data_IF_819199985421
#
_entry.id   IF_819199985421
#
_cell.length_a   1.000
_cell.length_b   1.000
_cell.length_c   1.000
_cell.angle_alpha   90.00
_cell.angle_beta   90.00
_cell.angle_gamma   90.00
#
_symmetry.space_group_name_H-M   'P 1'
#
loop_
_entity.id
_entity.type
_entity.pdbx_description
1 polymer ?
#
# COMPACT_ATOMS: atom_id res chain seq x y z
N UNK A 1 -25.85 29.19 -6.02
CA UNK A 1 -24.76 29.58 -4.66
C UNK A 1 -23.56 28.26 -4.66
N UNK A 2 -23.93 27.20 -5.38
CA UNK A 2 -22.61 26.08 -4.52
C UNK A 2 -21.65 25.34 -6.14
N UNK A 3 -22.46 25.29 -7.26
CA UNK A 3 -21.59 24.71 -8.16
C UNK A 3 -20.56 25.54 -8.48
N UNK A 4 -20.85 27.27 -8.90
CA UNK A 4 -20.10 28.34 -9.88
C UNK A 4 -18.83 28.07 -8.89
N UNK A 5 -19.40 28.26 -7.25
CA UNK A 5 -17.91 28.45 -6.53
C UNK A 5 -16.89 27.67 -6.97
N UNK A 6 -17.64 25.88 -6.88
CA UNK A 6 -17.25 24.39 -6.96
C UNK A 6 -15.86 24.67 -8.41
N UNK A 7 -16.94 24.60 -9.26
CA UNK A 7 -16.29 24.69 -10.46
C UNK A 7 -15.10 25.73 -10.34
N UNK A 8 -14.96 27.17 -9.96
CA UNK A 8 -13.78 28.15 -9.65
C UNK A 8 -12.53 27.67 -8.53
N UNK A 9 -13.54 26.97 -7.57
CA UNK A 9 -12.20 26.05 -6.44
C UNK A 9 -11.64 25.20 -7.59
N UNK A 10 -12.26 24.29 -8.47
CA UNK A 10 -11.07 23.49 -8.65
C UNK A 10 -9.95 23.98 -10.33
N UNK A 11 -10.76 25.41 -10.84
CA UNK A 11 -10.35 25.86 -12.03
C UNK A 11 -10.44 24.87 -12.86
N UNK A 12 -10.08 26.01 -13.91
CA UNK A 12 -10.28 25.32 -15.57
C UNK A 12 -9.81 24.06 -15.75
N UNK A 13 -8.14 23.97 -15.39
CA UNK A 13 -7.67 22.61 -15.26
C UNK A 13 -7.78 21.19 -14.67
N UNK A 14 -8.48 21.95 -13.31
CA UNK A 14 -8.39 20.96 -12.37
C UNK A 14 -9.35 20.52 -12.54
N UNK A 15 -10.68 21.19 -13.35
CA UNK A 15 -11.96 20.58 -13.00
C UNK A 15 -12.02 19.60 -14.50
N UNK A 16 -11.84 19.73 -15.40
CA UNK A 16 -11.61 18.86 -16.78
C UNK A 16 -10.58 17.84 -16.22
N UNK A 17 -9.75 17.83 -15.34
CA UNK A 17 -8.59 16.40 -15.14
C UNK A 17 -9.29 15.72 -13.91
N UNK A 18 -9.80 16.26 -13.22
CA UNK A 18 -10.06 15.80 -11.34
C UNK A 18 -11.49 15.74 -10.95
N UNK A 19 -12.70 16.21 -11.52
CA UNK A 19 -14.06 16.47 -11.38
C UNK A 19 -14.58 14.89 -11.15
N UNK A 20 -14.10 14.74 -12.29
CA UNK A 20 -14.93 12.81 -12.14
C UNK A 20 -14.28 12.11 -11.10
N UNK A 21 -13.03 12.23 -10.97
CA UNK A 21 -12.15 11.68 -10.14
C UNK A 21 -12.46 11.77 -8.77
N UNK A 22 -12.80 13.31 -8.36
CA UNK A 22 -13.53 13.98 -7.19
C UNK A 22 -14.95 13.16 -7.00
N UNK A 23 -15.83 13.23 -7.88
CA UNK A 23 -17.04 12.90 -8.06
C UNK A 23 -17.45 11.03 -7.88
N UNK A 24 -16.62 10.40 -8.09
CA UNK A 24 -15.90 9.02 -7.55
C UNK A 24 -15.60 8.77 -6.37
N UNK A 25 -14.37 9.44 -5.45
CA UNK A 25 -14.16 9.43 -4.32
C UNK A 25 -15.35 9.32 -3.63
N UNK A 26 -16.80 10.88 -3.99
CA UNK A 26 -17.07 11.53 -3.05
C UNK A 26 -18.27 10.57 -2.93
N UNK A 27 -18.34 9.70 -4.13
CA UNK A 27 -19.81 8.84 -4.03
C UNK A 27 -19.45 7.79 -3.37
N UNK A 28 -17.57 6.64 -3.58
CA UNK A 28 -17.41 6.40 -2.46
C UNK A 28 -17.54 6.23 -0.98
N UNK A 29 -17.17 7.87 -0.38
CA UNK A 29 -17.58 7.81 1.18
C UNK A 29 -18.74 8.23 1.02
N UNK A 30 -19.97 8.46 0.46
CA UNK A 30 -21.42 8.26 0.73
C UNK A 30 -21.94 7.10 0.66
N UNK A 31 -21.74 6.20 -0.35
CA UNK A 31 -22.30 4.73 -0.99
C UNK A 31 -21.11 3.68 -0.20
N UNK A 32 -20.16 3.74 0.03
CA UNK A 32 -19.05 2.75 0.17
C UNK A 32 -19.01 2.12 -0.96
N UNK A 33 -19.46 2.27 -2.00
CA UNK A 33 -19.73 1.25 -3.72
C UNK A 33 -18.00 2.43 -4.30
N UNK A 34 -17.45 1.61 -5.14
CA UNK A 34 -16.52 2.32 -5.60
C UNK A 34 -16.93 2.54 -7.39
N UNK A 35 -17.09 3.19 -8.01
CA UNK A 35 -18.10 3.29 -9.10
C UNK A 35 -16.38 3.73 -9.69
N UNK A 36 -16.88 2.71 -10.96
CA UNK A 36 -16.14 3.61 -12.79
C UNK A 36 -16.04 4.49 -12.93
N UNK A 37 -14.87 5.19 -13.68
CA UNK A 37 -14.67 6.45 -13.80
C UNK A 37 -15.81 6.72 -15.13
N UNK A 38 -16.11 5.97 -15.56
CA UNK A 38 -17.02 5.66 -16.82
C UNK A 38 -18.64 5.95 -16.38
N UNK A 39 -18.84 5.18 -15.55
CA UNK A 39 -20.12 5.20 -14.77
C UNK A 39 -20.76 6.13 -13.68
N UNK A 40 -19.88 7.10 -13.42
CA UNK A 40 -19.68 8.33 -12.12
C UNK A 40 -21.38 9.11 -12.19
N UNK A 41 -21.93 9.35 -13.56
CA UNK A 41 -23.12 10.12 -13.76
C UNK A 41 -24.05 9.10 -13.59
N UNK A 42 -23.98 7.85 -13.69
CA UNK A 42 -25.48 6.59 -13.30
C UNK A 42 -25.38 6.38 -11.86
N UNK A 43 -24.23 6.61 -11.52
CA UNK A 43 -23.83 6.34 -9.63
C UNK A 43 -24.42 7.47 -9.04
N UNK A 44 -23.69 8.73 -9.44
CA UNK A 44 -24.81 9.92 -9.07
C UNK A 44 -26.18 10.11 -8.97
N UNK A 45 -26.82 9.96 -10.18
CA UNK A 45 -27.97 9.59 -10.61
C UNK A 45 -29.03 8.24 -9.30
N UNK A 46 -28.29 7.29 -9.14
CA UNK A 46 -28.90 6.64 -8.46
C UNK A 46 -28.70 6.84 -6.97
N UNK A 47 -27.73 7.24 -6.65
CA UNK A 47 -27.51 8.28 -5.26
C UNK A 47 -28.37 9.35 -5.21
N UNK A 48 -28.78 9.96 -5.94
CA UNK A 48 -29.48 11.22 -5.17
C UNK A 48 -30.86 11.29 -5.59
N UNK A 49 -31.50 9.96 -6.03
CA UNK A 49 -32.89 9.29 -6.18
C UNK A 49 -32.91 8.47 -4.87
N UNK A 50 -31.93 8.35 -3.67
CA UNK A 50 -32.56 7.21 -2.61
C UNK A 50 -33.23 8.12 -1.94
N UNK A 51 -34.27 7.31 -1.05
CA UNK A 51 -35.39 8.20 0.16
C UNK A 51 -34.78 9.08 0.80
N UNK A 52 -33.64 8.97 1.63
CA UNK A 52 -33.17 9.89 2.50
C UNK A 52 -32.63 11.07 2.13
N UNK A 53 -31.98 11.09 0.97
CA UNK A 53 -31.30 11.98 -0.35
C UNK A 53 -32.05 13.13 -0.85
N UNK A 54 -33.09 12.54 -1.24
CA UNK A 54 -34.51 13.13 -2.23
C UNK A 54 -34.83 14.15 -1.06
N UNK A 55 -35.09 13.25 0.31
CA UNK A 55 -35.97 14.27 0.81
C UNK A 55 -35.22 15.30 1.27
N UNK A 56 -34.03 15.40 1.61
CA UNK A 56 -33.13 16.57 1.97
C UNK A 56 -32.86 17.48 1.04
N UNK A 57 -33.47 17.29 -0.45
CA UNK A 57 -33.61 18.37 -1.37
C UNK A 57 -32.42 18.45 -1.71
N UNK A 58 -32.08 19.04 -3.39
CA UNK A 58 -31.32 19.24 -4.21
C UNK A 58 -30.24 20.34 -3.62
N UNK A 59 -30.66 21.35 -3.17
CA UNK A 59 -29.79 22.08 -2.68
C UNK A 59 -28.84 21.82 -1.32
N UNK A 60 -29.09 20.75 -0.48
CA UNK A 60 -28.68 20.42 0.00
C UNK A 60 -27.72 19.28 -0.25
N UNK A 61 -27.80 18.63 -1.53
CA UNK A 61 -26.98 17.70 -2.21
C UNK A 61 -25.54 18.51 -2.41
N UNK A 62 -26.09 19.33 -2.71
CA UNK A 62 -24.82 20.44 -3.43
C UNK A 62 -24.16 20.76 -2.90
N UNK A 63 -24.87 21.63 -1.75
CA UNK A 63 -23.95 21.73 -0.85
C UNK A 63 -22.93 21.09 -0.63
N UNK A 64 -23.42 19.13 0.38
CA UNK A 64 -22.76 18.97 0.85
C UNK A 64 -21.59 18.19 -0.10
N UNK A 65 -21.67 17.98 -1.88
CA UNK A 65 -21.00 17.93 -2.74
C UNK A 65 -20.22 19.12 -2.65
N UNK A 66 -20.13 20.15 -2.75
CA UNK A 66 -19.07 21.20 -2.65
C UNK A 66 -18.35 21.55 -1.73
N UNK A 67 -18.94 20.56 0.41
CA UNK A 67 -18.31 21.05 0.87
C UNK A 67 -17.02 19.67 0.88
N UNK A 68 -17.27 18.30 0.48
CA UNK A 68 -16.41 17.57 -0.32
C UNK A 68 -15.16 17.99 -1.24
N UNK A 69 -15.70 18.54 -2.06
CA UNK A 69 -15.08 19.38 -3.67
C UNK A 69 -13.75 20.39 -2.87
N UNK A 70 -14.16 20.76 -2.22
CA UNK A 70 -13.36 22.01 -1.14
C UNK A 70 -12.23 21.30 -0.29
N UNK A 71 -12.49 20.31 0.40
CA UNK A 71 -11.74 19.42 0.68
C UNK A 71 -10.53 18.41 0.03
N UNK A 72 -11.49 18.20 -0.75
CA UNK A 72 -10.45 17.69 -2.20
C UNK A 72 -9.67 18.69 -3.07
N UNK A 73 -10.09 19.81 -3.20
CA UNK A 73 -9.21 20.86 -3.94
C UNK A 73 -7.89 21.19 -2.67
N UNK A 74 -8.83 21.24 -1.78
CA UNK A 74 -7.30 21.11 -0.47
C UNK A 74 -6.00 20.11 -0.60
N UNK A 75 -6.54 19.37 -0.66
CA UNK A 75 -5.48 18.17 -0.65
C UNK A 75 -5.02 17.47 -1.88
N UNK A 76 -5.68 17.56 -2.69
CA UNK A 76 -5.55 17.27 -4.32
C UNK A 76 -4.75 18.38 -5.28
N UNK A 77 -5.25 19.62 -4.77
CA UNK A 77 -5.12 20.70 -5.77
C UNK A 77 -4.14 21.93 -5.14
N UNK A 78 -3.49 21.72 -4.29
CA UNK A 78 -2.61 22.34 -3.23
C UNK A 78 -3.15 23.79 -2.81
N UNK A 79 -4.57 23.47 -2.23
CA UNK A 79 -5.73 24.73 -1.99
C UNK A 79 -5.83 24.68 -0.29
N UNK A 80 -4.88 24.05 0.33
CA UNK A 80 -4.64 23.77 1.75
C UNK A 80 -3.80 25.19 2.00
N UNK A 81 -4.72 25.69 3.46
CA UNK A 81 -4.21 27.18 4.29
C UNK A 81 -3.03 26.58 5.03
N UNK A 82 -3.45 25.38 5.95
CA UNK A 82 -2.30 25.24 6.94
C UNK A 82 -1.33 24.63 6.74
N UNK A 83 -0.57 25.61 7.12
CA UNK A 83 0.97 25.06 6.17
C UNK A 83 1.99 23.42 6.29
N UNK A 84 1.11 22.99 7.43
CA UNK A 84 1.32 21.95 8.05
C UNK A 84 1.04 20.85 7.06
N UNK A 85 -0.12 20.77 7.37
CA UNK A 85 -1.23 19.57 6.46
C UNK A 85 -1.18 20.24 5.00
N UNK A 86 -0.56 21.33 4.15
CA UNK A 86 -0.35 21.29 2.99
C UNK A 86 0.95 20.79 2.42
N UNK A 87 1.52 20.87 3.75
CA UNK A 87 3.09 19.96 3.03
C UNK A 87 3.11 18.36 3.49
N UNK A 88 1.90 17.51 4.45
CA UNK A 88 1.72 16.64 4.09
C UNK A 88 0.86 16.02 2.90
N UNK A 89 0.02 16.93 2.37
CA UNK A 89 -0.79 16.97 0.99
C UNK A 89 -0.11 16.88 0.06
N UNK A 90 1.03 17.43 0.12
CA UNK A 90 1.91 17.82 -0.99
C UNK A 90 3.03 16.40 -1.26
N UNK A 91 3.10 15.66 0.09
CA UNK A 91 4.01 14.86 0.15
C UNK A 91 3.27 13.67 -0.21
N UNK A 92 1.61 13.24 -0.03
CA UNK A 92 1.10 12.43 -0.66
C UNK A 92 0.69 12.16 -1.98
N UNK A 93 0.52 13.76 -2.75
CA UNK A 93 0.83 13.96 -3.68
C UNK A 93 1.96 13.29 -4.94
N UNK A 94 3.12 13.42 -4.20
CA UNK A 94 3.99 12.96 -4.92
C UNK A 94 4.49 11.21 -5.12
N UNK A 95 3.90 10.72 -3.69
CA UNK A 95 4.11 9.51 -3.69
C UNK A 95 2.45 9.35 -4.72
N UNK A 96 1.83 9.83 -5.46
CA UNK A 96 0.43 9.71 -6.65
C UNK A 96 -0.17 8.82 -5.63
N UNK A 97 -0.77 8.94 -4.57
CA UNK A 97 -1.52 8.23 -3.79
C UNK A 97 -2.97 8.18 -3.84
N UNK A 98 -3.48 8.24 -5.36
CA UNK A 98 -5.34 8.38 -5.26
C UNK A 98 -6.03 7.61 -4.79
N UNK A 99 -5.89 6.56 -3.98
CA UNK A 99 -6.55 5.59 -3.53
C UNK A 99 -6.99 6.23 -2.24
N UNK A 100 -6.13 6.80 -1.56
CA UNK A 100 -6.36 6.73 -0.28
C UNK A 100 -7.29 8.34 0.27
N UNK A 101 -7.53 9.27 -1.14
CA UNK A 101 -8.66 9.85 -1.28
C UNK A 101 -9.80 10.01 -0.73
N UNK A 102 -10.51 9.50 -0.83
CA UNK A 102 -11.83 8.98 -0.03
C UNK A 102 -11.71 8.87 1.35
N UNK A 103 -10.42 7.82 1.75
CA UNK A 103 -10.27 7.75 3.43
C UNK A 103 -10.33 9.15 3.85
N UNK A 104 -9.26 10.21 3.16
CA UNK A 104 -9.08 11.02 3.69
C UNK A 104 -9.95 12.41 3.76
N UNK A 105 -11.24 12.20 2.54
CA UNK A 105 -11.68 13.29 2.74
C UNK A 105 -12.98 12.88 4.08
N UNK A 106 -13.18 11.79 4.02
CA UNK A 106 -13.79 11.47 5.68
C UNK A 106 -13.14 12.11 6.95
N UNK A 107 -11.57 12.15 7.10
CA UNK A 107 -10.58 12.62 8.04
C UNK A 107 -11.23 13.96 8.37
N UNK A 108 -10.76 14.39 6.43
CA UNK A 108 -10.64 15.95 6.70
C UNK A 108 -12.00 16.79 7.02
N UNK A 109 -13.15 15.82 6.72
CA UNK A 109 -14.71 16.21 7.46
C UNK A 109 -14.35 16.19 8.38
N UNK A 110 -14.48 15.26 9.63
CA UNK A 110 -14.66 15.33 11.25
C UNK A 110 -13.23 16.53 11.58
N UNK A 111 -12.73 16.48 11.23
CA UNK A 111 -11.13 17.64 11.13
C UNK A 111 -12.45 19.11 11.57
N UNK A 112 -12.83 19.17 10.33
CA UNK A 112 -13.91 20.81 10.18
C UNK A 112 -15.10 20.66 11.05
N UNK A 113 -15.45 19.44 11.47
CA UNK A 113 -16.68 19.06 12.22
C UNK A 113 -15.99 19.09 13.91
N UNK A 114 -14.77 19.30 13.93
CA UNK A 114 -14.44 19.51 15.11
C UNK A 114 -14.16 18.11 16.38
N UNK A 115 -14.22 17.08 15.31
CA UNK A 115 -14.73 15.34 15.58
C UNK A 115 -13.04 15.30 15.87
N UNK A 116 -11.94 15.50 14.84
CA UNK A 116 -10.65 15.22 14.73
C UNK A 116 -9.80 16.43 15.25
N UNK A 117 -8.53 16.20 15.80
CA UNK A 117 -7.75 17.42 16.01
C UNK A 117 -7.00 17.48 14.88
N UNK A 118 -6.54 18.88 14.57
CA UNK A 118 -5.76 19.40 13.35
C UNK A 118 -4.73 18.45 13.71
N UNK A 119 -3.77 18.01 15.27
CA UNK A 119 -2.66 17.18 15.25
C UNK A 119 -2.61 15.78 14.83
N UNK A 120 -4.13 15.60 14.85
CA UNK A 120 -4.56 13.78 15.34
C UNK A 120 -4.62 13.88 13.33
N UNK A 121 -5.50 14.98 12.79
CA UNK A 121 -5.51 14.70 11.57
C UNK A 121 -4.46 14.58 10.46
N UNK A 122 -2.82 15.60 10.88
CA UNK A 122 -1.89 15.22 10.51
C UNK A 122 -1.28 14.30 10.43
N UNK A 123 -1.03 13.38 12.34
CA UNK A 123 -0.74 12.26 12.63
C UNK A 123 -1.40 11.07 11.46
N UNK A 124 -2.78 11.31 11.36
CA UNK A 124 -3.10 10.12 10.38
C UNK A 124 -2.78 9.90 9.14
N UNK A 125 -2.72 11.11 8.78
CA UNK A 125 -1.85 11.59 7.10
C UNK A 125 -0.67 11.18 7.16
N UNK A 126 0.49 11.77 8.08
CA UNK A 126 1.86 10.32 8.30
C UNK A 126 1.94 9.07 8.32
N UNK A 127 0.81 8.71 9.20
CA UNK A 127 0.66 7.31 8.95
C UNK A 127 0.44 6.26 7.72
N UNK A 128 -0.88 7.11 6.85
CA UNK A 128 -0.62 6.65 5.61
C UNK A 128 0.38 7.07 4.64
N UNK A 129 0.39 8.16 4.46
CA UNK A 129 2.03 8.51 3.77
C UNK A 129 2.99 7.27 4.07
N UNK A 130 3.55 7.01 5.20
CA UNK A 130 4.50 5.53 6.13
C UNK A 130 3.92 4.69 5.65
N UNK A 131 2.80 4.07 5.50
CA UNK A 131 2.18 2.84 4.62
C UNK A 131 2.86 2.55 3.86
N UNK A 132 1.83 3.63 2.74
CA UNK A 132 2.19 3.55 1.24
C UNK A 132 3.72 3.65 0.95
N UNK A 133 4.92 4.50 1.30
CA UNK A 133 6.03 4.33 1.07
C UNK A 133 6.80 3.24 1.69
N UNK A 134 6.68 2.72 2.71
CA UNK A 134 7.06 1.28 3.07
C UNK A 134 6.63 0.25 2.10
N UNK A 135 5.13 0.20 1.95
CA UNK A 135 5.07 -0.82 0.95
C UNK A 135 5.45 -0.72 -0.29
N UNK A 136 5.79 0.91 -0.77
CA UNK A 136 6.49 0.74 -2.39
C UNK A 136 7.87 0.13 -2.25
N UNK A 137 8.74 0.35 -0.77
CA UNK A 137 9.78 -0.07 -0.98
C UNK A 137 9.96 -1.38 -0.87
N UNK A 138 9.01 -2.05 -0.05
CA UNK A 138 9.31 -3.67 -0.05
C UNK A 138 8.73 -4.39 -1.04
N UNK A 139 8.25 -3.37 -2.27
CA UNK A 139 7.87 -4.01 -3.85
C UNK A 139 6.45 -4.75 -3.55
N UNK A 140 5.40 -4.47 -2.71
CA UNK A 140 4.17 -4.75 -2.15
C UNK A 140 3.04 -3.80 -3.43
N UNK A 141 2.82 -4.80 -4.16
CA UNK A 141 1.81 -4.28 -5.15
C UNK A 141 0.72 -3.01 -4.02
N UNK A 142 -0.03 -2.18 -5.73
CA UNK A 142 -0.73 -1.37 -4.83
C UNK A 142 -2.06 -1.50 -4.57
N UNK A 143 -2.79 -2.75 -5.35
CA UNK A 143 -4.41 -3.03 -6.04
C UNK A 143 -5.06 -2.93 -4.97
N UNK A 144 -4.56 -3.22 -3.51
CA UNK A 144 -5.40 -3.76 -2.84
C UNK A 144 -5.97 -2.11 -2.26
N UNK A 145 -5.58 -1.16 -2.54
CA UNK A 145 -5.17 0.14 -1.96
C UNK A 145 -6.62 0.77 -1.84
N UNK A 146 -7.34 1.14 -3.35
CA UNK A 146 -8.36 1.65 -3.77
C UNK A 146 -9.53 0.94 -2.17
N UNK A 147 -9.53 -0.75 -2.07
CA UNK A 147 -10.94 -1.32 -1.03
C UNK A 147 -10.17 -0.98 -0.26
N UNK A 148 -8.95 -1.37 0.49
CA UNK A 148 -8.17 -0.99 2.09
C UNK A 148 -8.48 0.62 2.28
N UNK A 149 -8.69 1.46 1.48
CA UNK A 149 -9.03 3.05 1.93
C UNK A 149 -10.56 2.98 2.07
N UNK A 150 -11.40 2.72 1.02
CA UNK A 150 -12.49 2.90 0.74
C UNK A 150 -13.21 2.12 1.95
N UNK A 151 -12.90 1.00 2.53
CA UNK A 151 -13.77 0.04 3.73
C UNK A 151 -13.25 1.18 5.16
N UNK A 152 -11.69 1.81 5.07
CA UNK A 152 -11.40 2.27 6.38
C UNK A 152 -12.30 2.94 7.39
N UNK A 153 -13.40 3.75 6.80
CA UNK A 153 -13.97 4.74 7.44
C UNK A 153 -14.43 4.06 8.45
N UNK A 154 -15.39 2.50 7.76
CA UNK A 154 -16.13 1.89 8.88
C UNK A 154 -15.99 1.11 9.80
N UNK A 155 -14.71 0.85 10.05
CA UNK A 155 -13.93 0.36 11.24
C UNK A 155 -13.31 1.51 12.37
N UNK A 156 -13.44 2.33 11.90
CA UNK A 156 -13.03 3.21 12.90
C UNK A 156 -13.63 4.03 14.35
N UNK A 157 -13.14 3.75 15.29
CA UNK A 157 -13.63 4.27 16.58
C UNK A 157 -13.56 5.86 16.75
N UNK A 158 -14.24 7.03 16.75
CA UNK A 158 -14.41 7.97 16.65
C UNK A 158 -13.98 8.90 18.16
N UNK A 159 -14.18 7.66 19.12
CA UNK A 159 -13.64 8.42 20.41
C UNK A 159 -12.07 8.01 20.65
N UNK A 160 -11.40 7.37 19.89
CA UNK A 160 -10.05 6.63 20.05
C UNK A 160 -9.57 6.74 18.67
N UNK A 161 -9.94 7.89 18.07
CA UNK A 161 -9.58 8.16 16.28
C UNK A 161 -7.79 7.51 15.82
N UNK A 162 -7.47 7.92 16.28
CA UNK A 162 -5.67 7.74 15.86
C UNK A 162 -5.66 6.25 16.68
N UNK A 163 -5.83 5.81 17.77
CA UNK A 163 -5.57 4.50 18.18
C UNK A 163 -6.16 3.61 17.32
N UNK A 164 -7.43 3.88 16.55
CA UNK A 164 -8.41 2.97 15.45
C UNK A 164 -7.53 2.59 14.35
N UNK A 165 -6.97 3.90 13.64
CA UNK A 165 -6.26 3.87 12.58
C UNK A 165 -5.50 3.26 12.43
N UNK A 166 -4.80 3.30 13.68
CA UNK A 166 -3.20 2.31 14.03
C UNK A 166 -3.69 1.06 13.90
N UNK A 167 -4.22 0.53 15.00
CA UNK A 167 -5.02 -0.52 14.85
C UNK A 167 -4.85 -1.54 13.75
N UNK A 168 -5.86 -1.10 12.81
CA UNK A 168 -6.20 -1.25 11.73
C UNK A 168 -5.36 -1.52 10.77
N UNK A 169 -4.22 -0.29 10.61
CA UNK A 169 -2.84 -0.27 9.65
C UNK A 169 -1.84 -1.96 10.33
N UNK A 170 -2.29 -1.67 11.16
CA UNK A 170 -1.25 -2.98 11.87
C UNK A 170 -2.11 -4.19 11.34
N UNK A 171 -3.49 -4.55 12.42
CA UNK A 171 -4.27 -5.96 12.02
C UNK A 171 -3.86 -6.34 10.32
N UNK A 172 -3.68 -5.28 9.20
CA UNK A 172 -4.19 -5.50 7.70
C UNK A 172 -3.15 -6.69 7.62
N UNK A 173 -3.89 -8.12 6.56
CA UNK A 173 -3.54 -9.16 6.78
C UNK A 173 -2.58 -9.51 5.24
N UNK A 174 -1.79 -10.13 5.52
CA UNK A 174 -1.29 -10.46 3.73
C UNK A 174 -0.58 -9.82 3.72
N UNK A 175 -0.70 -9.43 1.89
CA UNK A 175 -0.52 -8.82 1.18
C UNK A 175 -0.94 -7.09 1.20
N UNK A 176 -1.90 -6.87 2.24
CA UNK A 176 -2.32 -5.38 2.68
C UNK A 176 -1.43 -5.28 3.91
N UNK A 177 -0.68 -6.13 4.84
CA UNK A 177 -0.47 -5.54 6.11
C UNK A 177 0.38 -4.20 5.61
N UNK A 178 1.09 -3.84 6.76
CA UNK A 178 1.86 -2.79 7.02
C UNK A 178 3.83 -3.54 6.94
N UNK A 179 4.79 -2.99 6.35
CA UNK A 179 6.26 -3.50 6.40
C UNK A 179 6.68 -3.16 7.96
N UNK A 180 7.17 -4.19 8.46
CA UNK A 180 7.91 -3.65 10.03
C UNK A 180 9.19 -2.86 9.31
N UNK A 181 9.79 -2.56 10.84
CA UNK A 181 11.17 -1.93 10.39
C UNK A 181 12.23 -2.29 9.90
N UNK A 182 12.09 -4.12 10.08
CA UNK A 182 13.63 -4.67 9.57
C UNK A 182 13.33 -5.07 8.04
N UNK A 183 12.20 -5.49 7.71
CA UNK A 183 11.76 -5.66 6.41
C UNK A 183 11.94 -4.35 5.68
N UNK A 184 11.47 -2.79 6.33
CA UNK A 184 11.65 -2.04 4.99
C UNK A 184 13.06 -1.06 5.10
N UNK A 185 14.03 -1.44 6.51
CA UNK A 185 15.14 -1.68 6.03
C UNK A 185 15.87 -2.32 5.45
N UNK A 186 15.96 -3.68 5.41
CA UNK A 186 15.93 -4.49 4.53
C UNK A 186 16.46 -4.38 2.93
N UNK A 187 15.14 -3.74 2.73
CA UNK A 187 14.43 -3.78 1.37
C UNK A 187 15.33 -2.04 0.83
N UNK A 188 15.20 -0.95 1.78
CA UNK A 188 15.57 0.36 1.12
C UNK A 188 17.34 0.50 1.21
N UNK A 189 17.97 -0.39 2.04
CA UNK A 189 19.06 -0.52 1.41
C UNK A 189 19.65 -1.06 0.34
N UNK A 190 19.19 -2.06 -0.56
CA UNK A 190 19.69 -2.79 -1.72
C UNK A 190 18.65 -2.69 -2.57
N UNK A 191 17.77 -1.67 -2.30
CA UNK A 191 16.34 -1.75 -3.57
C UNK A 191 17.50 -0.61 -4.58
N UNK A 192 17.16 -0.75 -6.10
CA UNK A 192 17.75 0.33 -6.83
C UNK A 192 16.22 1.84 -6.53
N UNK A 193 16.99 2.94 -5.81
CA UNK A 193 16.16 3.81 -5.40
C UNK A 193 16.04 4.97 -6.68
N UNK A 194 17.28 4.88 -7.66
CA UNK A 194 17.56 5.83 -8.37
C UNK A 194 16.23 5.74 -9.59
N UNK A 195 15.96 4.46 -10.22
CA UNK A 195 15.19 4.18 -10.85
C UNK A 195 13.70 4.00 -10.57
N UNK A 196 13.57 4.41 -9.28
CA UNK A 196 12.58 3.93 -8.33
C UNK A 196 11.66 5.13 -8.91
N UNK A 197 10.13 4.91 -8.95
CA UNK A 197 8.89 6.20 -9.36
C UNK A 197 9.24 6.88 -8.00
N UNK A 198 9.10 7.05 -6.65
CA UNK A 198 9.18 7.99 -6.00
C UNK A 198 10.61 8.27 -5.47
N UNK A 199 11.49 8.59 -6.51
CA UNK A 199 12.65 8.83 -6.48
C UNK A 199 13.18 10.33 -6.03
N UNK A 200 12.41 11.42 -6.66
CA UNK A 200 12.25 12.56 -5.65
C UNK A 200 11.83 13.01 -4.58
N UNK A 201 10.61 11.83 -4.21
CA UNK A 201 10.14 12.26 -3.13
C UNK A 201 11.03 11.83 -1.88
N UNK A 202 11.32 10.80 -1.71
CA UNK A 202 12.03 9.84 -0.48
C UNK A 202 13.57 11.39 -0.99
N UNK A 203 14.12 11.38 -1.51
CA UNK A 203 15.62 12.55 -1.14
C UNK A 203 14.99 13.82 -0.66
N UNK A 204 13.84 13.93 -0.79
CA UNK A 204 12.91 15.35 -0.43
C UNK A 204 12.87 15.29 0.86
N UNK A 205 11.74 14.24 1.34
CA UNK A 205 11.41 13.97 2.80
C UNK A 205 12.73 13.83 3.59
N UNK A 206 13.60 12.73 3.33
CA UNK A 206 14.69 12.81 4.51
C UNK A 206 15.36 14.16 4.38
N UNK A 207 15.60 14.65 3.56
CA UNK A 207 16.96 16.14 3.78
C UNK A 207 15.98 17.55 4.62
N UNK A 208 14.51 17.11 4.65
CA UNK A 208 13.26 18.27 5.26
C UNK A 208 12.88 17.34 6.58
N UNK A 209 13.24 16.08 6.66
CA UNK A 209 12.61 15.65 7.81
C UNK A 209 12.95 16.09 9.51
N UNK A 210 12.73 16.43 10.20
CA UNK A 210 12.62 17.16 11.72
C UNK A 210 13.59 18.73 11.25
N UNK A 211 12.86 19.22 10.48
CA UNK A 211 13.74 20.85 9.78
C UNK A 211 13.09 21.65 9.93
N UNK A 212 13.30 22.64 10.94
CA UNK A 212 12.17 23.81 11.08
C UNK A 212 12.59 24.85 9.57
N UNK A 213 13.91 25.53 9.19
CA UNK A 213 14.68 25.98 8.28
C UNK A 213 14.45 25.05 6.81
N UNK A 214 13.74 24.68 6.14
CA UNK A 214 13.41 23.98 4.26
C UNK A 214 14.63 24.09 3.40
N UNK A 215 14.75 23.27 3.02
CA UNK A 215 15.60 23.02 1.82
C UNK A 215 14.56 23.02 0.73
N UNK A 216 14.20 23.95 -0.27
CA UNK A 216 13.67 23.55 -1.79
C UNK A 216 14.78 22.72 -2.55
N UNK A 217 14.36 21.89 -2.37
CA UNK A 217 15.37 20.84 -2.94
C UNK A 217 15.29 20.70 -4.73
N UNK A 218 13.76 21.22 -5.33
CA UNK A 218 14.22 21.17 -6.87
C UNK A 218 14.87 22.02 -7.66
N UNK A 219 15.87 22.72 -6.74
CA UNK A 219 17.33 23.31 -7.70
C UNK A 219 18.22 22.83 -7.36
N UNK A 220 18.24 21.44 -6.83
CA UNK A 220 19.33 20.22 -6.73
C UNK A 220 18.84 19.09 -7.58
N UNK A 221 20.16 18.87 -7.96
CA UNK A 221 20.14 17.88 -9.00
C UNK A 221 20.51 16.11 -8.07
N UNK A 222 19.93 14.59 -8.37
CA UNK A 222 20.51 13.75 -7.94
C UNK A 222 21.86 13.41 -8.22
N UNK A 223 22.65 13.11 -7.30
CA UNK A 223 24.50 12.55 -7.87
C UNK A 223 24.30 11.55 -7.01
N UNK A 224 25.31 10.55 -8.00
CA UNK A 224 25.80 9.13 -7.85
C UNK A 224 27.41 9.65 -6.95
N UNK A 225 27.50 9.12 -5.42
CA UNK A 225 28.51 9.41 -4.93
C UNK A 225 29.70 8.65 -6.15
N UNK A 226 29.92 7.56 -6.15
CA UNK A 226 30.40 6.70 -7.05
C UNK A 226 29.51 6.68 -8.61
N UNK A 227 30.43 7.41 -9.33
CA UNK A 227 29.81 7.81 -10.42
C UNK A 227 29.00 6.35 -11.58
N UNK A 228 27.90 7.12 -12.39
CA UNK A 228 27.26 5.95 -12.83
C UNK A 228 28.36 5.34 -14.07
N UNK A 229 29.36 5.90 -14.72
CA UNK A 229 30.48 5.64 -15.96
C UNK A 229 30.84 4.45 -15.87
N UNK A 230 30.29 3.27 -16.63
CA UNK A 230 31.24 1.74 -16.39
C UNK A 230 32.64 1.72 -16.59
N UNK A 231 32.94 2.45 -17.37
CA UNK A 231 34.91 3.00 -16.99
C UNK A 231 35.34 3.88 -15.78
N UNK A 232 35.09 3.20 -14.63
CA UNK A 232 35.80 3.92 -13.64
C UNK A 232 36.92 4.32 -13.77
N UNK A 233 37.84 5.41 -12.98
CA UNK A 233 38.43 5.70 -13.15
C UNK A 233 39.72 4.77 -12.25
N UNK A 234 41.30 4.81 -13.19
CA UNK A 234 41.98 3.69 -12.05
C UNK A 234 41.96 3.90 -10.67
N UNK A 235 41.64 5.38 -9.92
CA UNK A 235 41.70 6.08 -8.36
C UNK A 235 40.19 5.26 -7.78
N UNK A 236 39.57 5.02 -8.80
CA UNK A 236 38.07 4.62 -8.33
C UNK A 236 37.60 3.04 -8.15
N UNK A 237 38.81 2.61 -8.93
CA UNK A 237 38.40 0.85 -9.06
C UNK A 237 40.03 0.64 -7.78
N UNK A 238 40.61 1.30 -7.60
CA UNK A 238 42.10 1.00 -6.83
C UNK A 238 40.96 1.52 -5.15
N UNK A 239 39.92 2.51 -4.85
CA UNK A 239 39.68 2.70 -3.80
C UNK A 239 38.65 1.25 -3.41
N UNK A 240 37.76 1.08 -4.61
CA UNK A 240 36.44 -0.16 -5.10
C UNK A 240 37.43 -1.59 -4.26
N UNK A 241 38.67 -1.70 -5.05
CA UNK A 241 39.34 -2.99 -4.70
C UNK A 241 39.13 -4.15 -6.44
N UNK A 242 39.58 -4.80 -6.15
CA UNK A 242 39.54 -5.92 -7.19
C UNK A 242 37.95 -6.51 -7.48
N UNK A 243 36.72 -6.41 -6.83
CA UNK A 243 35.44 -6.55 -7.17
C UNK A 243 34.84 -5.37 -7.25
N UNK A 244 35.87 -4.50 -7.84
CA UNK A 244 35.14 -3.18 -8.27
C UNK A 244 33.81 -3.24 -9.19
N UNK A 245 33.90 -4.15 -10.29
CA UNK A 245 32.59 -3.83 -11.15
C UNK A 245 31.50 -4.87 -10.49
N UNK A 246 31.83 -5.48 -9.44
CA UNK A 246 30.83 -6.41 -9.08
C UNK A 246 29.82 -5.42 -7.95
N UNK A 247 30.48 -4.40 -7.14
CA UNK A 247 30.22 -3.40 -6.26
C UNK A 247 29.71 -2.18 -6.71
N UNK A 248 30.51 -1.60 -7.93
CA UNK A 248 29.42 -0.59 -8.65
C UNK A 248 28.01 -1.19 -9.39
N UNK A 249 28.03 -2.17 -10.13
CA UNK A 249 26.62 -2.76 -10.19
C UNK A 249 25.69 -3.03 -9.00
N UNK A 250 25.94 -3.62 -8.21
CA UNK A 250 25.37 -3.88 -7.02
C UNK A 250 24.62 -2.44 -6.10
N UNK A 251 25.84 -2.05 -6.05
CA UNK A 251 25.37 -0.41 -5.20
C UNK A 251 24.92 0.96 -6.12
N UNK A 252 25.69 0.83 -7.05
CA UNK A 252 25.38 1.99 -8.05
C UNK A 252 23.93 2.99 -7.89
N UNK A 253 23.24 2.38 -7.69
CA UNK A 253 21.91 3.10 -7.23
C UNK A 253 20.78 2.81 -6.26
N UNK A 254 21.80 2.38 -5.16
CA UNK A 254 21.23 2.00 -4.06
C UNK A 254 21.10 3.09 -2.93
N UNK A 255 20.43 3.10 -1.80
CA UNK A 255 20.48 4.41 -1.04
C UNK A 255 21.83 5.09 -0.28
N UNK A 256 22.67 4.09 -0.13
CA UNK A 256 24.51 4.25 0.56
C UNK A 256 24.88 5.28 -0.66
N UNK A 257 24.55 5.29 -2.15
CA UNK A 257 25.13 5.91 -3.24
C UNK A 257 24.48 7.40 -3.46
N UNK A 258 23.06 7.31 -3.53
CA UNK A 258 22.67 8.66 -3.76
C UNK A 258 22.15 9.91 -2.77
N UNK A 259 22.23 10.78 -3.20
CA UNK A 259 22.30 12.12 -2.67
C UNK A 259 22.06 13.26 -3.79
N UNK A 260 22.00 14.60 -2.77
CA UNK A 260 21.64 15.64 -3.70
C UNK A 260 22.65 17.17 -3.50
N UNK A 261 22.43 17.23 -4.64
CA UNK A 261 23.85 18.40 -4.81
C UNK A 261 23.59 19.72 -5.72
N UNK A 262 24.05 20.55 -5.85
CA UNK A 262 24.04 21.89 -6.70
C UNK A 262 25.13 22.11 -7.02
N UNK A 263 25.93 21.13 -7.30
CA UNK A 263 27.37 21.32 -8.00
C UNK A 263 27.34 19.91 -8.78
N UNK A 264 26.59 19.35 -9.36
CA UNK A 264 26.95 17.83 -9.96
C UNK A 264 27.50 18.26 -11.54
N UNK A 265 27.56 19.50 -11.72
CA UNK A 265 28.24 19.74 -13.35
C UNK A 265 29.77 19.50 -12.73
N UNK A 266 30.04 20.35 -11.54
CA UNK A 266 31.59 20.05 -11.22
C UNK A 266 31.93 18.88 -10.06
N UNK A 267 31.32 17.56 -10.12
CA UNK A 267 31.53 16.80 -9.50
C UNK A 267 31.61 15.52 -10.52
N UNK A 268 31.16 15.46 -11.86
CA UNK A 268 31.44 14.65 -12.90
C UNK A 268 32.08 12.96 -12.20
N UNK A 269 33.05 12.35 -13.36
CA UNK A 269 33.82 10.95 -13.10
C UNK A 269 34.59 11.12 -12.03
N UNK A 270 34.82 12.46 -10.97
CA UNK A 270 35.89 12.85 -10.47
C UNK A 270 36.20 11.79 -9.41
N UNK A 271 37.37 11.73 -8.89
CA UNK A 271 37.08 10.49 -7.33
C UNK A 271 36.86 10.92 -6.30
N UNK A 272 35.92 10.46 -5.54
CA UNK A 272 35.66 11.02 -4.14
C UNK A 272 36.25 11.76 -3.33
N UNK A 273 37.77 11.81 -3.30
CA UNK A 273 38.06 12.94 -2.85
C UNK A 273 38.47 14.74 -3.02
N UNK A 274 38.12 14.65 -4.26
CA UNK A 274 38.23 15.58 -5.51
C UNK A 274 36.73 16.27 -4.99
N UNK A 275 35.65 15.08 -5.28
CA UNK A 275 33.95 15.82 -5.22
C UNK A 275 34.02 15.85 -3.47
N UNK A 276 34.91 15.59 -2.65
CA UNK A 276 34.79 16.20 -1.14
C UNK A 276 35.58 17.44 -0.79
N UNK A 277 36.70 17.45 -1.89
CA UNK A 277 37.29 18.93 -1.36
C UNK A 277 37.44 19.37 -2.33
N UNK A 278 36.53 20.13 -3.15
CA UNK A 278 36.43 20.92 -4.47
C UNK A 278 35.72 22.48 -3.56
N UNK A 279 35.31 23.38 -3.82
CA UNK A 279 34.87 24.55 -3.24
C UNK A 279 33.20 24.59 -3.51
N UNK A 280 32.58 24.29 -2.15
CA UNK A 280 31.09 23.87 -2.35
C UNK A 280 30.86 22.33 -2.21
N UNK A 281 31.97 21.50 -2.18
CA UNK A 281 31.85 20.29 -2.50
C UNK A 281 31.48 19.44 -0.98
N UNK A 282 31.62 18.05 -1.16
CA UNK A 282 30.73 17.50 -0.31
C UNK A 282 30.88 17.77 1.46
N UNK A 283 32.47 18.69 1.90
CA UNK A 283 32.84 18.87 3.44
C UNK A 283 32.03 19.86 3.54
N UNK A 284 31.93 20.98 2.49
CA UNK A 284 30.97 22.46 2.52
C UNK A 284 29.37 22.13 2.60
N UNK A 285 28.96 21.48 2.33
CA UNK A 285 27.61 21.24 2.16
C UNK A 285 26.68 20.64 2.92
N UNK A 286 25.49 21.77 2.65
CA UNK A 286 24.77 22.39 4.09
C UNK A 286 23.75 21.30 4.07
N UNK A 287 23.08 20.04 2.99
CA UNK A 287 22.52 19.09 3.17
C UNK A 287 22.68 18.18 4.01
N UNK A 288 21.42 17.76 4.55
CA UNK A 288 21.47 16.65 6.05
C UNK A 288 21.79 15.41 5.19
N UNK A 289 21.17 15.52 3.98
CA UNK A 289 21.51 13.89 3.39
C UNK A 289 23.33 13.67 3.42
N UNK A 290 23.92 14.77 3.18
CA UNK A 290 25.47 14.69 2.86
C UNK A 290 26.33 14.71 4.23
N UNK A 291 25.72 14.78 5.44
CA UNK A 291 26.44 14.28 6.63
C UNK A 291 27.25 13.48 6.98
N UNK A 292 28.33 13.92 7.32
CA UNK A 292 29.13 12.64 7.30
C UNK A 292 30.15 12.19 5.64
N UNK A 293 29.61 12.78 4.86
CA UNK A 293 30.51 12.79 3.18
C UNK A 293 31.68 13.56 3.53
N UNK A 294 31.99 14.58 4.33
CA UNK A 294 32.79 15.28 4.24
C UNK A 294 34.44 14.76 5.03
N UNK A 295 33.79 13.82 5.67
CA UNK A 295 34.72 13.38 6.92
C UNK A 295 34.82 12.17 6.31
N UNK A 296 34.31 11.47 5.33
CA UNK A 296 34.98 10.48 4.52
C UNK A 296 35.79 10.56 4.01
N UNK A 297 36.81 9.58 4.12
CA UNK A 297 38.45 9.57 3.39
C UNK A 297 38.25 8.39 2.07
N UNK A 298 37.95 7.48 2.01
CA UNK A 298 37.95 6.83 1.00
C UNK A 298 36.11 5.89 0.90
N UNK A 299 35.87 6.57 -0.45
CA UNK A 299 34.22 5.92 -0.72
C UNK A 299 34.50 4.47 -1.39
N UNK A 300 34.60 3.59 -0.24
CA UNK A 300 34.63 2.55 -1.17
C UNK A 300 33.20 1.34 -0.71
N UNK A 301 33.37 0.18 -0.87
CA UNK A 301 32.10 -0.86 -0.18
C UNK A 301 31.63 -0.44 1.30
N UNK A 302 32.60 -0.44 1.78
CA UNK A 302 32.17 -0.53 3.46
C UNK A 302 31.56 1.21 3.77
N UNK A 303 32.25 2.27 3.20
CA UNK A 303 31.54 3.28 3.20
C UNK A 303 30.34 3.46 2.89
N UNK A 304 30.07 2.95 1.43
CA UNK A 304 28.74 2.86 0.62
C UNK A 304 28.04 2.02 2.11
N UNK A 305 27.99 1.05 2.33
CA UNK A 305 27.11 0.35 3.32
C UNK A 305 26.80 0.78 4.49
N UNK A 306 27.86 1.98 5.50
CA UNK A 306 27.76 2.23 6.69
C UNK A 306 26.72 3.36 6.53
N UNK A 307 26.75 4.47 4.85
CA UNK A 307 25.90 5.06 4.96
C UNK A 307 24.46 4.65 4.78
N UNK A 308 24.12 3.35 4.02
CA UNK A 308 22.93 3.21 3.88
C UNK A 308 22.34 2.49 5.29
N UNK A 309 23.20 1.80 6.25
CA UNK A 309 22.57 1.61 7.19
C UNK A 309 22.07 2.71 8.40
N UNK A 310 23.37 3.90 8.21
CA UNK A 310 22.61 5.10 8.90
C UNK A 310 21.08 5.65 8.47
N UNK A 311 21.43 5.58 7.31
CA UNK A 311 20.06 6.29 6.19
C UNK A 311 18.73 5.90 6.50
N UNK A 312 18.81 4.11 6.90
CA UNK A 312 17.83 3.16 6.93
C UNK A 312 17.42 3.43 8.76
N UNK A 313 18.41 3.39 9.57
CA UNK A 313 18.07 3.82 11.08
C UNK A 313 17.25 5.17 10.95
N UNK A 314 17.61 6.65 9.80
CA UNK A 314 16.66 7.12 10.01
C UNK A 314 15.44 7.27 8.93
N UNK A 315 15.36 6.34 8.37
CA UNK A 315 14.35 5.87 7.17
C UNK A 315 13.41 5.58 8.60
N UNK A 316 13.14 4.91 9.31
CA UNK A 316 12.13 4.29 10.64
C UNK A 316 11.95 5.55 11.20
N UNK A 317 12.42 6.23 11.70
CA UNK A 317 11.98 7.36 11.85
C UNK A 317 11.02 8.45 11.02
N UNK A 318 11.35 8.61 9.76
CA UNK A 318 11.01 9.33 9.16
C UNK A 318 9.64 8.79 8.54
N UNK A 319 9.49 7.70 8.26
CA UNK A 319 8.18 7.16 8.19
C UNK A 319 7.92 5.83 9.15
N UNK A 320 7.58 6.40 10.06
CA UNK A 320 7.08 5.74 11.45
C UNK A 320 6.29 4.38 11.01
N UNK A 321 6.29 3.30 11.97
CA UNK A 321 5.37 2.35 12.21
C UNK A 321 4.19 2.85 13.35
N UNK A 322 2.87 2.75 13.34
CA UNK A 322 2.60 3.24 14.92
C UNK A 322 2.99 2.01 15.78
N UNK A 323 3.24 2.04 17.31
CA UNK A 323 3.19 1.37 18.39
C UNK A 323 2.19 1.46 18.64
N UNK A 324 1.47 0.25 18.83
CA UNK A 324 0.23 -0.36 19.54
C UNK A 324 0.88 -1.36 20.94
N UNK A 325 0.48 -1.48 22.17
CA UNK A 325 0.08 -2.50 22.87
C UNK A 325 -0.57 -3.50 22.85
N UNK A 326 -0.27 -4.83 22.65
CA UNK A 326 -0.90 -6.53 22.44
C UNK A 326 -2.42 -6.27 23.33
N UNK A 327 -2.12 -5.41 24.47
CA UNK A 327 -3.99 -5.14 24.63
C UNK A 327 -4.80 -4.31 24.24
N UNK A 328 -3.91 -2.99 23.77
CA UNK A 328 -4.99 -2.47 22.50
C UNK A 328 -5.14 -3.30 21.77
N UNK A 329 -4.58 -3.71 20.63
CA UNK A 329 -4.42 -4.51 19.73
C UNK A 329 -5.55 -5.53 19.75
N UNK A 330 -5.80 -6.43 21.01
CA UNK A 330 -6.39 -7.42 20.97
C UNK A 330 -8.22 -7.02 20.97
N UNK A 331 -8.18 -5.75 21.78
CA UNK A 331 -9.34 -4.60 21.67
C UNK A 331 -10.38 -4.70 20.41
N UNK A 332 -9.10 -4.58 19.32
CA UNK A 332 -9.79 -4.27 17.88
C UNK A 332 -9.78 -5.58 17.17
N UNK A 333 -8.97 -6.74 17.62
CA UNK A 333 -9.63 -7.75 17.01
C UNK A 333 -10.80 -8.62 17.50
N UNK A 334 -11.27 -8.27 18.53
CA UNK A 334 -12.62 -8.79 19.18
C UNK A 334 -13.37 -8.87 18.49
N UNK A 335 -13.47 -7.21 17.94
CA UNK A 335 -14.63 -6.47 17.31
C UNK A 335 -14.78 -7.25 15.53
N UNK A 336 -13.70 -7.70 15.15
CA UNK A 336 -13.73 -8.07 13.85
C UNK A 336 -14.16 -9.63 13.73
N UNK A 337 -13.70 -10.23 14.94
CA UNK A 337 -14.31 -11.61 15.02
C UNK A 337 -15.57 -12.19 15.39
N UNK A 338 -16.32 -11.19 14.74
CA UNK A 338 -18.04 -11.65 14.68
C UNK A 338 -18.16 -12.54 13.49
N UNK A 339 -17.85 -13.63 13.98
CA UNK A 339 -17.58 -15.04 12.88
C UNK A 339 -19.00 -15.00 13.13
N UNK A 340 -19.35 -16.28 11.69
CA UNK A 340 -20.78 -16.22 11.67
C UNK A 340 -21.43 -17.36 12.38
N UNK A 341 -21.10 -17.92 13.73
CA UNK A 341 -21.62 -18.36 14.59
C UNK A 341 -21.26 -20.13 14.55
N UNK A 342 -20.50 -20.53 13.29
CA UNK A 342 -20.53 -21.62 13.13
C UNK A 342 -19.39 -22.15 13.08
N UNK A 343 -19.05 -23.48 13.59
CA UNK A 343 -18.26 -24.50 14.00
C UNK A 343 -17.98 -25.79 13.16
N UNK A 344 -16.45 -26.37 13.03
CA UNK A 344 -16.33 -26.99 12.37
C UNK A 344 -17.45 -28.48 12.45
N UNK A 345 -17.55 -28.59 13.98
CA UNK A 345 -18.54 -29.38 14.33
C UNK A 345 -19.94 -29.60 13.82
N UNK A 346 -20.57 -28.35 13.23
CA UNK A 346 -21.44 -28.16 12.40
C UNK A 346 -21.91 -28.87 11.04
N UNK A 347 -20.75 -29.14 10.85
CA UNK A 347 -20.35 -30.33 9.58
C UNK A 347 -20.44 -32.00 9.75
N UNK A 348 -21.21 -32.60 9.83
CA UNK A 348 -21.31 -34.29 10.16
C UNK A 348 -20.60 -34.92 9.23
N UNK A 349 -19.98 -34.57 8.16
CA UNK A 349 -18.72 -34.87 7.60
C UNK A 349 -17.80 -34.39 7.81
N UNK A 350 -17.56 -33.84 8.76
CA UNK A 350 -15.98 -33.30 9.68
C UNK A 350 -15.78 -33.90 10.72
N UNK A 351 -16.70 -34.77 11.12
CA UNK A 351 -16.50 -35.57 12.39
C UNK A 351 -15.27 -36.29 12.61
N UNK A 352 -14.43 -35.69 13.95
CA UNK A 352 -12.91 -36.10 14.19
C UNK A 352 -13.11 -37.96 14.28
N UNK A 353 -12.11 -38.36 13.86
CA UNK A 353 -11.90 -39.89 13.36
C UNK A 353 -11.91 -40.45 11.60
N UNK A 354 -13.03 -39.01 11.28
CA UNK A 354 -13.75 -39.51 9.55
C UNK A 354 -12.97 -38.97 8.23
N UNK A 355 -12.56 -40.16 7.31
CA UNK A 355 -11.56 -39.79 6.41
C UNK A 355 -11.64 -38.22 5.71
N UNK A 356 -12.80 -37.91 5.62
CA UNK A 356 -12.79 -36.34 4.97
C UNK A 356 -12.39 -35.58 6.00
N UNK A 357 -12.72 -35.96 7.27
CA UNK A 357 -11.98 -34.59 8.41
C UNK A 357 -10.40 -35.20 8.38
N UNK A 358 -9.85 -36.46 7.87
CA UNK A 358 -7.65 -35.84 7.67
C UNK A 358 -8.15 -35.15 6.62
N UNK A 359 -8.92 -35.66 5.06
CA UNK A 359 -8.51 -34.90 4.21
C UNK A 359 -8.46 -33.15 4.00
N UNK A 360 -9.97 -32.66 4.97
CA UNK A 360 -10.03 -31.31 5.00
C UNK A 360 -9.19 -30.73 5.72
N UNK A 361 -8.37 -31.46 7.23
CA UNK A 361 -7.09 -30.79 7.96
C UNK A 361 -5.62 -30.31 7.09
N UNK A 362 -5.62 -31.87 6.27
CA UNK A 362 -4.39 -31.69 5.51
C UNK A 362 -4.67 -30.81 4.46
N UNK A 363 -5.58 -30.55 3.68
CA UNK A 363 -5.66 -29.63 2.79
C UNK A 363 -5.96 -28.25 3.48
N UNK A 364 -6.80 -28.12 5.00
CA UNK A 364 -6.73 -26.33 5.34
C UNK A 364 -5.10 -26.37 5.77
N UNK A 365 -4.20 -26.91 6.16
CA UNK A 365 -2.85 -26.41 6.72
C UNK A 365 -2.10 -26.52 5.59
N UNK A 366 -2.59 -27.03 4.04
CA UNK A 366 -1.81 -26.73 3.13
C UNK A 366 -2.04 -25.99 2.56
N UNK A 367 -3.47 -24.97 2.87
CA UNK A 367 -4.28 -23.97 2.39
C UNK A 367 -3.77 -22.73 3.00
N UNK A 368 -3.71 -22.77 4.27
CA UNK A 368 -3.28 -22.03 5.76
C UNK A 368 -1.70 -21.78 5.17
N UNK A 369 -0.73 -22.30 4.86
CA UNK A 369 0.48 -22.17 4.27
C UNK A 369 0.80 -21.62 3.31
N UNK A 370 -0.22 -21.31 2.39
CA UNK A 370 0.33 -20.63 1.19
C UNK A 370 0.93 -19.18 1.07
N UNK A 371 0.03 -18.62 2.59
CA UNK A 371 0.78 -17.27 2.71
C UNK A 371 0.17 -16.79 4.44
N UNK A 372 0.86 -16.38 5.07
CA UNK A 372 0.45 -15.82 6.06
C UNK A 372 -0.70 -15.25 6.38
N UNK A 373 -1.59 -14.54 5.56
CA UNK A 373 -2.09 -13.95 5.36
C UNK A 373 -3.61 -14.59 4.96
N UNK A 374 -3.40 -15.91 4.87
CA UNK A 374 -4.92 -16.42 4.17
C UNK A 374 -5.97 -16.80 5.39
N UNK A 375 -6.64 -16.80 5.65
CA UNK A 375 -8.16 -16.71 6.73
C UNK A 375 -8.96 -17.90 6.19
N UNK A 376 -9.30 -18.70 7.37
CA UNK A 376 -10.61 -19.31 7.25
C UNK A 376 -11.61 -18.97 7.65
N UNK A 377 -12.90 -18.91 6.83
CA UNK A 377 -14.37 -18.76 7.45
C UNK A 377 -15.05 -20.11 7.56
N UNK A 378 -15.68 -20.55 8.63
CA UNK A 378 -16.64 -21.53 8.45
C UNK A 378 -17.75 -20.88 8.44
N UNK A 379 -18.38 -21.58 7.41
CA UNK A 379 -20.42 -20.36 7.00
C UNK A 379 -21.32 -21.95 7.18
N UNK A 380 -22.00 -21.21 6.97
CA UNK A 380 -23.26 -22.59 6.99
C UNK A 380 -23.25 -24.05 6.59
N UNK A 381 -23.00 -23.78 5.14
CA UNK A 381 -22.54 -24.43 3.86
C UNK A 381 -21.32 -24.96 3.79
N UNK A 382 -20.30 -24.56 3.91
CA UNK A 382 -19.11 -24.35 3.51
C UNK A 382 -18.23 -23.69 4.53
N UNK A 383 -16.73 -24.37 3.81
CA UNK A 383 -15.75 -23.19 4.50
C UNK A 383 -15.11 -22.75 3.73
N UNK A 384 -14.58 -21.31 3.66
CA UNK A 384 -13.99 -20.57 3.16
C UNK A 384 -12.76 -20.07 3.62
N UNK A 385 -11.68 -20.57 2.55
CA UNK A 385 -10.70 -19.90 2.63
C UNK A 385 -10.37 -18.49 1.96
N UNK A 386 -9.98 -17.63 2.61
CA UNK A 386 -9.75 -16.06 1.81
C UNK A 386 -8.59 -15.60 1.97
N UNK A 387 -8.03 -14.80 0.95
CA UNK A 387 -7.00 -13.71 0.76
C UNK A 387 -7.91 -12.52 1.11
N UNK A 388 -8.06 -11.79 0.02
CA UNK A 388 -8.83 -10.85 -0.14
C UNK A 388 -10.42 -10.82 0.13
N UNK A 389 -10.76 -11.96 -0.72
CA UNK A 389 -12.16 -12.65 -0.73
C UNK A 389 -11.98 -13.91 -1.15
N UNK A 390 -13.20 -14.86 -1.05
CA UNK A 390 -12.92 -16.57 -1.25
C UNK A 390 -11.90 -16.53 -2.49
N UNK A 391 -11.13 -17.86 -2.00
CA UNK A 391 -10.51 -17.65 -3.17
C UNK A 391 -10.39 -19.68 -3.36
N UNK A 392 -10.69 -20.33 -2.46
CA UNK A 392 -11.77 -21.44 -2.34
C UNK A 392 -12.26 -21.86 -1.63
N UNK A 393 -13.63 -22.12 -1.73
CA UNK A 393 -14.70 -22.50 -0.98
C UNK A 393 -14.54 -23.97 -0.63
N UNK A 394 -14.74 -24.41 0.62
CA UNK A 394 -14.90 -26.32 0.54
C UNK A 394 -15.73 -26.66 1.34
N UNK A 395 -16.91 -27.63 0.80
CA UNK A 395 -18.36 -28.45 0.77
C UNK A 395 -17.35 -29.67 1.14
N UNK A 396 -17.55 -29.90 2.39
CA UNK A 396 -17.68 -31.84 3.11
C UNK A 396 -18.92 -32.37 2.35
N UNK A 397 -18.54 -33.38 1.80
CA UNK A 397 -19.48 -34.10 0.76
C UNK A 397 -19.21 -35.94 1.76
N UNK A 398 -20.01 -36.59 1.52
CA UNK A 398 -19.84 -38.01 2.56
C UNK A 398 -18.46 -38.92 2.29
N UNK A 399 -18.48 -38.69 0.79
CA UNK A 399 -17.09 -39.78 0.25
C UNK A 399 -16.27 -39.02 -0.09
N UNK A 400 -15.82 -37.20 -0.33
CA UNK A 400 -15.07 -36.43 -1.30
C UNK A 400 -15.49 -34.87 -0.45
N UNK A 401 -13.92 -34.04 -0.15
CA UNK A 401 -14.31 -33.17 -0.29
C UNK A 401 -14.66 -31.87 -1.98
N UNK A 402 -15.46 -31.07 -2.15
CA UNK A 402 -16.15 -30.68 -3.09
C UNK A 402 -15.39 -28.86 -2.83
N UNK A 403 -14.47 -28.81 -3.73
CA UNK A 403 -14.09 -27.76 -4.13
C UNK A 403 -14.35 -26.77 -4.97
N UNK A 404 -14.99 -25.36 -4.86
CA UNK A 404 -15.24 -24.34 -5.75
C UNK A 404 -13.94 -23.18 -6.25
N UNK A 405 -13.04 -22.88 -7.08
CA UNK A 405 -12.37 -21.95 -7.27
C UNK A 405 -12.50 -21.25 -7.59
N UNK A 406 -12.03 -19.71 -6.59
CA UNK A 406 -13.04 -18.55 -7.37
C UNK A 406 -11.53 -18.20 -8.73
N UNK A 407 -12.07 -18.60 -10.20
CA UNK A 407 -11.08 -18.20 -11.17
C UNK A 407 -11.64 -18.54 -12.15
N UNK A 408 -11.87 -17.75 -13.32
CA UNK A 408 -12.03 -18.18 -14.33
C UNK A 408 -12.00 -19.47 -15.25
N UNK A 409 -13.15 -20.41 -15.33
CA UNK A 409 -12.74 -21.63 -16.08
C UNK A 409 -11.27 -22.09 -16.91
N UNK A 410 -11.49 -20.79 -17.85
CA UNK A 410 -10.71 -20.68 -19.33
C UNK A 410 -9.12 -20.02 -19.06
N UNK A 411 -8.81 -19.81 -17.23
CA UNK A 411 -7.87 -19.56 -17.29
C UNK A 411 -6.98 -20.27 -16.38
N UNK A 412 -7.67 -22.00 -16.16
CA UNK A 412 -7.26 -22.41 -15.61
C UNK A 412 -6.46 -23.53 -16.14
N UNK A 413 -5.38 -23.95 -15.53
CA UNK A 413 -4.12 -24.93 -15.94
C UNK A 413 -4.13 -26.28 -15.68
N UNK A 414 -4.98 -27.00 -16.13
CA UNK A 414 -5.19 -28.31 -15.33
C UNK A 414 -5.48 -29.98 -16.23
N UNK A 415 -3.85 -29.93 -16.64
CA UNK A 415 -3.52 -30.91 -17.27
C UNK A 415 -3.83 -32.50 -17.08
N UNK A 416 -4.69 -32.86 -15.89
CA UNK A 416 -5.63 -34.03 -15.91
C UNK A 416 -6.88 -33.53 -16.37
N UNK A 417 -7.42 -32.67 -16.44
CA UNK A 417 -8.88 -32.48 -16.73
C UNK A 417 -9.96 -32.92 -15.85
N UNK A 418 -9.69 -32.63 -14.46
CA UNK A 418 -10.26 -33.03 -13.16
C UNK A 418 -11.37 -32.00 -12.85
N UNK A 419 -11.14 -30.76 -13.48
CA UNK A 419 -11.72 -29.53 -13.03
C UNK A 419 -13.70 -29.46 -13.73
N UNK A 420 -14.24 -29.01 -13.18
CA UNK A 420 -15.82 -28.51 -14.41
C UNK A 420 -15.52 -27.29 -14.26
N UNK A 421 -16.02 -26.82 -15.31
CA UNK A 421 -16.95 -25.73 -15.86
C UNK A 421 -18.30 -25.44 -15.32
N UNK A 422 -18.42 -24.68 -14.62
CA UNK A 422 -19.44 -24.31 -13.80
C UNK A 422 -20.04 -22.87 -13.73
N UNK A 423 -19.72 -22.30 -14.58
CA UNK A 423 -19.66 -20.63 -14.98
C UNK A 423 -21.47 -20.35 -14.76
N UNK A 424 -21.93 -21.53 -15.81
CA UNK A 424 -23.75 -20.98 -15.71
C UNK A 424 -24.60 -22.00 -14.54
N UNK A 425 -23.72 -22.05 -13.45
CA UNK A 425 -24.74 -23.21 -12.90
C UNK A 425 -24.73 -22.51 -11.22
N UNK A 426 -25.72 -22.28 -10.88
CA UNK A 426 -26.52 -22.08 -9.49
C UNK A 426 -26.00 -23.13 -8.25
N UNK A 427 -25.22 -22.33 -7.52
CA UNK A 427 -24.00 -23.20 -6.54
C UNK A 427 -24.00 -22.82 -5.05
N UNK A 428 -23.36 -23.03 -4.37
CA UNK A 428 -22.84 -22.59 -3.20
C UNK A 428 -21.45 -22.43 -3.29
N UNK A 429 -20.82 -20.89 -3.06
CA UNK A 429 -19.53 -20.78 -3.14
C UNK A 429 -18.80 -19.86 -4.18
N UNK A 430 -17.80 -19.00 -4.69
CA UNK A 430 -17.81 -18.19 -5.54
C UNK A 430 -16.76 -18.77 -6.15
N UNK A 431 -17.22 -18.72 -7.63
CA UNK A 431 -15.74 -19.10 -8.94
C UNK A 431 -16.52 -20.44 -9.87
N UNK A 432 -15.74 -20.10 -11.06
CA UNK A 432 -16.41 -20.75 -12.15
C UNK A 432 -15.59 -22.34 -12.34
N UNK A 433 -15.17 -22.40 -11.42
CA UNK A 433 -14.09 -23.91 -11.39
C UNK A 433 -14.45 -24.71 -10.30
N UNK A 434 -15.00 -25.87 -10.33
CA UNK A 434 -15.33 -26.87 -9.19
C UNK A 434 -14.26 -28.06 -9.87
N UNK A 435 -13.65 -28.62 -8.48
CA UNK A 435 -12.43 -29.86 -8.01
C UNK A 435 -13.05 -30.49 -6.88
N UNK A 436 -12.70 -32.36 -7.26
CA UNK A 436 -13.32 -32.49 -5.87
C UNK A 436 -12.18 -33.76 -5.71
N UNK A 437 -12.20 -34.18 -4.84
CA UNK A 437 -10.88 -34.96 -4.29
C UNK A 437 -11.55 -35.91 -3.23
N UNK A 438 -10.82 -37.35 -3.26
CA UNK A 438 -11.44 -38.47 -2.23
C UNK A 438 -10.42 -39.04 -1.55
N UNK A 439 -9.15 -38.79 -1.81
CA UNK A 439 -7.96 -39.50 -1.47
C UNK A 439 -6.42 -38.56 -1.25
N UNK A 440 -5.37 -38.63 0.03
CA UNK A 440 -4.69 -37.59 0.36
C UNK A 440 -3.49 -37.12 -0.92
N UNK A 441 -3.53 -38.54 -1.83
CA UNK A 441 -2.47 -38.74 -3.22
C UNK A 441 -2.90 -37.68 -3.88
N UNK A 442 -4.19 -37.14 -3.92
CA UNK A 442 -4.63 -35.99 -4.95
C UNK A 442 -4.04 -34.53 -4.54
N UNK A 443 -4.08 -34.67 -3.28
CA UNK A 443 -3.80 -33.40 -2.22
C UNK A 443 -2.98 -32.31 -3.23
N UNK A 444 -1.72 -33.14 -3.64
CA UNK A 444 -0.64 -32.34 -4.22
C UNK A 444 -1.04 -31.34 -5.81
N UNK A 445 -1.81 -32.06 -6.53
CA UNK A 445 -2.15 -31.32 -7.53
C UNK A 445 -3.95 -30.79 -7.18
N UNK A 446 -4.43 -30.70 -6.47
CA UNK A 446 -5.22 -30.18 -5.49
C UNK A 446 -4.64 -28.65 -5.65
N UNK A 447 -3.92 -28.66 -4.60
CA UNK A 447 -3.35 -27.67 -4.08
C UNK A 447 -2.21 -26.77 -5.76
N UNK A 448 -1.96 -27.26 -6.36
CA UNK A 448 -1.82 -26.92 -7.65
C UNK A 448 -2.84 -26.04 -8.40
N UNK A 449 -3.81 -26.65 -8.37
CA UNK A 449 -5.19 -26.02 -9.01
C UNK A 449 -5.63 -24.49 -7.94
N UNK A 450 -5.58 -24.68 -6.45
CA UNK A 450 -5.96 -23.61 -5.47
C UNK A 450 -4.69 -22.49 -5.83
N UNK A 451 -3.44 -22.99 -6.17
CA UNK A 451 -2.42 -21.79 -6.27
C UNK A 451 -2.85 -21.00 -7.02
N UNK A 452 -3.31 -21.24 -7.78
CA UNK A 452 -3.46 -20.76 -9.16
C UNK A 452 -5.06 -19.53 -8.96
N UNK A 453 -5.65 -20.19 -8.52
CA UNK A 453 -6.89 -19.43 -8.14
C UNK A 453 -6.11 -18.31 -6.94
N UNK A 454 -5.53 -18.74 -6.02
CA UNK A 454 -4.76 -17.66 -5.13
C UNK A 454 -4.10 -16.45 -5.84
N UNK A 455 -3.21 -16.95 -6.44
CA UNK A 455 -2.10 -15.92 -7.22
C UNK A 455 -3.00 -15.29 -8.47
N UNK A 456 -3.79 -15.57 -9.07
CA UNK A 456 -4.94 -14.40 -9.83
C UNK A 456 -5.69 -13.77 -8.89
N UNK A 457 -5.99 -14.52 -7.74
CA UNK A 457 -6.32 -13.36 -6.78
C UNK A 457 -5.29 -11.99 -6.54
N UNK A 458 -3.95 -12.52 -6.32
CA UNK A 458 -3.04 -11.50 -6.19
C UNK A 458 -2.69 -10.49 -6.70
N UNK A 459 -2.74 -10.94 -8.18
CA UNK A 459 -2.65 -10.63 -9.35
C UNK A 459 -3.40 -9.67 -10.31
N UNK A 460 -4.84 -10.03 -9.92
CA UNK A 460 -5.80 -9.19 -10.25
C UNK A 460 -5.88 -7.71 -8.90
N UNK A 461 -5.26 -8.49 -7.65
CA UNK A 461 -4.81 -7.34 -7.22
C UNK A 461 -3.63 -6.23 -7.22
N UNK A 462 -2.93 -6.88 -8.92
CA UNK A 462 -1.50 -6.37 -9.38
C UNK A 462 -2.55 -5.22 -10.48
N UNK A 463 -3.80 -5.22 -10.83
CA UNK A 463 -4.15 -4.43 -12.26
C UNK A 463 -5.07 -3.07 -11.17
#
# INVERSE_FOLDING_TARGET
>A
DYWRPMELAFGQKGYTDYFDSFMRNYLTVKTGEIPRIGDVYEAFKRYARKPGVMDSGMEALVADIRTFADYFCAMALDSEKDKTLKMAFQDLRELKVDAAWPFLLVLYHDYKQGILSAADFLSATRLIESYIFRRAVCAIPTNSFTKTFATFYKVLDKERYLESIAAHLLELPSYRRFPDDDEFQSELKTRDLYNFRNRSYWLRRFENHDRKERVYVDTYTIEHIMPQNPNLSAKWRDDLGPEWKRIHKKWLHTLGNLTLTGYNSSYSDRPFTKKRDIKGGFKESPLRLNTGLGQCEIWDRAAIQKRAERLAELAIDVWTIPKLSEDVLARYRTVVERGTGYVLADFPQLEEGTHIRVLFDSLSDAVMALDAGVTREILKLYVAFKAETNFVDVVPQKKRLHLTLNMPFHELIDPKGIARDVSDISRWGNGDVEVGFSDLSELPYVMGLIRQAFEKQMDSAMV
#
